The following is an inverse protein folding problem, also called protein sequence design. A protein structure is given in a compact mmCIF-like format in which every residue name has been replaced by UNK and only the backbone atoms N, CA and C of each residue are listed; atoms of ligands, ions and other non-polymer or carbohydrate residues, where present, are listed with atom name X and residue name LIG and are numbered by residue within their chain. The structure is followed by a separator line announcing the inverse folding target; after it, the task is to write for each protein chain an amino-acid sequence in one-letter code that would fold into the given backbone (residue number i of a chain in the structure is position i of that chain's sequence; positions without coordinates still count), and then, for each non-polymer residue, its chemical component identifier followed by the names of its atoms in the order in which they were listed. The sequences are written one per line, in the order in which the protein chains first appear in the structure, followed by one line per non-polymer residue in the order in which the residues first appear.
data_IF_809308579388
#
_entry.id   IF_809308579388
#
_cell.length_a   1.000
_cell.length_b   1.000
_cell.length_c   1.000
_cell.angle_alpha   90.00
_cell.angle_beta   90.00
_cell.angle_gamma   90.00
#
_symmetry.space_group_name_H-M   'P 1'
#
loop_
_entity.id
_entity.type
_entity.pdbx_description
1 polymer ?
#
# COMPACT_ATOMS: atom_id res chain seq x y z
N UNK A 1 -7.04 -6.78 -1.89
CA UNK A 1 -5.89 -5.62 -2.77
C UNK A 1 -4.99 -6.20 -2.37
N UNK A 2 -4.51 -6.61 -1.32
CA UNK A 2 -2.76 -7.30 -0.96
C UNK A 2 -2.35 -8.07 -2.11
N UNK A 3 -2.81 -8.91 -3.05
CA UNK A 3 -2.64 -9.47 -4.30
C UNK A 3 -1.35 -8.33 -5.07
N UNK A 4 -2.41 -7.51 -5.29
CA UNK A 4 -1.83 -6.17 -6.35
C UNK A 4 -0.40 -5.65 -5.77
N UNK A 5 -0.22 -5.07 -4.67
CA UNK A 5 0.94 -4.77 -4.02
C UNK A 5 2.27 -4.95 -4.15
N UNK A 6 2.46 -6.04 -5.16
CA UNK A 6 3.58 -6.33 -5.09
C UNK A 6 4.39 -5.76 -5.76
N UNK A 7 5.54 -5.82 -4.78
CA UNK A 7 6.73 -4.77 -4.67
C UNK A 7 7.45 -5.20 -5.92
N UNK A 8 9.08 -4.43 -6.93
CA UNK A 8 9.62 -4.88 -7.66
C UNK A 8 11.00 -5.90 -7.14
N UNK A 9 11.90 -6.81 -7.90
CA UNK A 9 12.92 -7.28 -7.52
C UNK A 9 13.69 -5.81 -8.02
N UNK A 10 14.69 -5.09 -6.32
CA UNK A 10 15.05 -4.40 -6.52
C UNK A 10 16.65 -4.67 -7.15
N UNK A 11 17.53 -4.11 -7.69
CA UNK A 11 18.58 -4.37 -8.49
C UNK A 11 19.64 -3.84 -7.84
N UNK A 12 21.15 -3.56 -8.26
CA UNK A 12 22.34 -2.63 -7.97
C UNK A 12 22.03 -1.74 -8.19
N UNK A 13 21.91 -1.23 -9.12
CA UNK A 13 21.58 0.12 -10.12
C UNK A 13 20.68 0.65 -8.78
N UNK A 14 19.48 0.43 -8.52
CA UNK A 14 18.71 0.73 -7.37
C UNK A 14 19.16 1.45 -6.21
N UNK A 15 19.99 -0.08 -6.17
CA UNK A 15 20.71 0.37 -4.26
C UNK A 15 21.60 1.27 -4.46
N UNK A 16 22.36 1.78 -5.56
CA UNK A 16 23.53 2.77 -5.51
C UNK A 16 22.51 3.86 -6.23
N UNK A 17 21.29 4.05 -6.52
CA UNK A 17 20.62 5.40 -6.53
C UNK A 17 19.82 5.69 -5.40
N UNK A 18 19.35 5.22 -4.78
CA UNK A 18 19.49 4.97 -3.02
C UNK A 18 20.52 5.65 -1.98
N UNK A 19 21.33 5.11 -2.17
CA UNK A 19 22.35 5.34 -1.47
C UNK A 19 23.25 7.07 -1.57
N UNK A 20 22.73 7.74 -2.56
CA UNK A 20 22.32 9.19 -2.82
C UNK A 20 21.07 10.03 -1.79
N UNK A 21 20.32 9.40 -1.02
CA UNK A 21 19.50 9.86 0.09
C UNK A 21 19.55 9.04 1.26
N UNK A 22 19.51 10.27 2.02
CA UNK A 22 18.94 9.67 3.12
C UNK A 22 18.04 8.92 3.95
N UNK A 23 17.94 7.96 4.33
CA UNK A 23 16.98 6.50 4.61
C UNK A 23 16.07 7.27 5.50
N UNK A 24 15.46 7.94 5.72
CA UNK A 24 14.22 8.87 6.39
C UNK A 24 13.28 7.56 6.71
N UNK A 25 12.87 6.69 5.95
CA UNK A 25 11.68 5.89 6.10
C UNK A 25 12.69 5.00 7.15
N UNK A 26 14.04 4.52 7.32
CA UNK A 26 14.22 3.02 7.84
C UNK A 26 13.59 2.88 9.24
N UNK A 27 13.29 4.28 10.01
CA UNK A 27 13.27 4.34 11.31
C UNK A 27 11.67 3.37 11.54
N UNK A 28 10.80 4.00 10.86
CA UNK A 28 9.46 3.28 10.38
C UNK A 28 9.35 2.15 9.81
N UNK A 29 9.93 1.66 8.44
CA UNK A 29 10.40 0.31 7.92
C UNK A 29 10.41 -0.91 9.37
N UNK A 30 11.41 -0.49 10.01
CA UNK A 30 12.04 -1.49 11.36
C UNK A 30 10.69 -1.46 12.01
N UNK A 31 10.51 -0.29 13.06
CA UNK A 31 8.78 -0.44 13.55
C UNK A 31 7.86 -1.37 13.24
N UNK A 32 7.52 -0.86 11.79
CA UNK A 32 6.68 -2.49 11.41
C UNK A 32 6.72 -3.31 11.54
N UNK A 33 8.18 -3.70 11.29
CA UNK A 33 8.80 -5.25 10.57
C UNK A 33 8.49 -5.71 12.01
N UNK A 34 8.68 -4.88 13.13
CA UNK A 34 9.16 -5.10 14.31
C UNK A 34 7.50 -6.23 14.96
N UNK A 35 7.04 -5.13 14.86
CA UNK A 35 5.58 -5.42 15.18
C UNK A 35 5.00 -6.58 14.22
N UNK A 36 5.09 -6.39 13.30
CA UNK A 36 4.49 -7.59 12.10
C UNK A 36 5.25 -9.21 13.20
N UNK A 37 6.66 -9.10 13.49
CA UNK A 37 7.49 -9.88 13.94
C UNK A 37 6.37 -11.21 14.78
N UNK A 38 6.02 -9.75 16.06
CA UNK A 38 5.19 -10.54 17.09
C UNK A 38 3.95 -11.10 17.03
N UNK A 39 3.43 -10.82 15.32
CA UNK A 39 2.41 -11.20 14.94
C UNK A 39 2.64 -12.49 14.72
N UNK A 40 3.61 -12.55 13.59
CA UNK A 40 4.43 -14.09 13.55
C UNK A 40 4.70 -15.28 14.29
N UNK A 41 5.14 -14.51 15.45
CA UNK A 41 5.51 -15.18 16.45
C UNK A 41 3.82 -15.99 17.37
N UNK A 42 2.66 -15.45 17.38
CA UNK A 42 1.79 -15.31 17.79
C UNK A 42 1.05 -16.82 17.15
N UNK A 43 1.01 -16.55 15.83
CA UNK A 43 0.79 -17.76 15.11
C UNK A 43 1.46 -18.68 14.48
N UNK A 44 2.49 -18.72 14.57
CA UNK A 44 3.33 -19.67 14.23
C UNK A 44 4.76 -20.55 15.10
N UNK A 45 4.42 -20.27 16.72
CA UNK A 45 5.27 -20.25 17.88
C UNK A 45 7.10 -20.31 17.46
N UNK A 46 7.11 -19.88 15.76
CA UNK A 46 8.43 -19.28 15.66
C UNK A 46 8.57 -18.70 14.02
N UNK A 47 9.59 -18.07 13.53
CA UNK A 47 9.92 -17.51 12.11
C UNK A 47 10.78 -18.14 11.05
N UNK A 48 10.89 -19.03 11.25
CA UNK A 48 11.57 -19.98 10.35
C UNK A 48 10.47 -20.10 9.16
N UNK A 49 11.37 -20.03 7.94
CA UNK A 49 10.46 -19.89 6.78
C UNK A 49 9.83 -18.57 6.02
N UNK A 50 9.50 -17.61 6.99
CA UNK A 50 8.95 -16.45 6.65
C UNK A 50 9.46 -15.10 7.45
N UNK A 51 11.04 -15.43 7.44
CA UNK A 51 11.52 -14.13 8.18
C UNK A 51 11.71 -13.23 7.59
N UNK A 52 11.65 -11.69 8.17
CA UNK A 52 11.59 -10.13 7.70
C UNK A 52 12.16 -9.62 8.58
N UNK A 53 13.11 -9.11 8.48
CA UNK A 53 14.27 -8.81 8.99
C UNK A 53 14.74 -7.39 8.64
N UNK A 54 14.88 -6.76 9.58
CA UNK A 54 15.28 -4.83 9.81
C UNK A 54 16.31 -4.86 9.37
N UNK A 55 16.54 -3.84 8.22
CA UNK A 55 17.59 -3.32 7.37
C UNK A 55 18.36 -2.53 8.32
N UNK A 56 19.63 -2.63 7.94
CA UNK A 56 20.63 -1.94 8.60
C UNK A 56 20.82 -0.97 7.77
N UNK A 57 21.48 -1.20 6.73
CA UNK A 57 21.91 -0.59 5.49
C UNK A 57 20.83 -0.29 3.99
N UNK A 58 21.17 0.52 3.32
CA UNK A 58 20.79 0.68 1.83
C UNK A 58 20.96 -1.28 0.90
N UNK A 59 22.51 -1.10 1.38
CA UNK A 59 22.69 -2.33 0.54
C UNK A 59 21.57 -3.76 0.99
N UNK A 60 21.22 -3.75 2.13
CA UNK A 60 20.61 -5.03 2.56
C UNK A 60 19.04 -4.85 1.65
N UNK A 61 18.55 -3.86 1.21
CA UNK A 61 17.37 -3.80 0.83
C UNK A 61 16.65 -4.46 -0.42
N UNK A 62 17.68 -5.52 -1.28
CA UNK A 62 16.96 -6.50 -2.32
C UNK A 62 16.76 -7.64 -1.34
N UNK A 63 17.66 -8.10 -0.26
CA UNK A 63 17.15 -9.03 0.94
C UNK A 63 15.56 -8.87 2.05
N UNK A 64 15.61 -7.55 2.18
CA UNK A 64 14.61 -6.95 2.86
C UNK A 64 12.92 -6.50 1.58
N UNK A 65 13.23 -6.30 0.49
CA UNK A 65 12.48 -6.54 -0.60
C UNK A 65 11.75 -7.84 -1.02
N UNK A 66 12.50 -8.83 -0.79
CA UNK A 66 11.95 -10.08 -0.58
C UNK A 66 11.46 -10.89 0.72
N UNK A 67 12.25 -10.61 1.65
CA UNK A 67 11.31 -10.78 2.64
C UNK A 67 10.26 -10.40 2.75
N UNK A 68 9.59 -9.03 2.34
CA UNK A 68 7.75 -8.25 2.79
C UNK A 68 7.71 -9.06 1.74
N UNK A 69 7.99 -9.42 -0.05
CA UNK A 69 7.20 -10.19 -0.57
C UNK A 69 6.84 -11.54 -0.07
N UNK A 70 7.81 -12.21 0.65
CA UNK A 70 7.54 -13.99 1.05
C UNK A 70 6.70 -13.77 2.13
N UNK A 71 6.91 -12.72 3.15
CA UNK A 71 5.83 -12.35 4.33
C UNK A 71 4.15 -12.42 3.42
N UNK A 72 4.10 -12.20 2.46
CA UNK A 72 2.65 -12.36 1.87
C UNK A 72 2.58 -14.08 1.37
N UNK A 73 3.26 -15.20 1.24
CA UNK A 73 3.19 -16.32 1.62
C UNK A 73 2.63 -16.66 3.54
N UNK A 74 3.03 -16.35 4.09
CA UNK A 74 2.49 -16.58 5.97
C UNK A 74 1.10 -15.83 5.79
N UNK A 75 0.92 -14.71 5.18
CA UNK A 75 -0.63 -13.77 5.32
C UNK A 75 -1.23 -14.66 4.72
N UNK A 76 -0.88 -14.86 3.09
CA UNK A 76 -2.17 -15.83 2.54
C UNK A 76 -2.41 -17.00 2.89
N UNK A 77 -1.76 -18.11 3.51
CA UNK A 77 -2.22 -19.16 4.14
C UNK A 77 -3.19 -18.58 5.89
N UNK A 78 -2.78 -17.82 6.34
CA UNK A 78 -3.72 -17.39 7.18
C UNK A 78 -5.33 -16.63 6.81
N UNK A 79 -5.08 -15.79 5.74
CA UNK A 79 -5.49 -14.59 5.05
C UNK A 79 -7.13 -15.12 4.33
N UNK A 80 -6.71 -16.10 3.86
CA UNK A 80 -8.20 -17.14 3.63
C UNK A 80 -8.91 -17.36 4.56
N UNK A 81 -9.32 -17.82 5.59
CA UNK A 81 -9.74 -17.85 6.70
C UNK A 81 -10.17 -15.98 6.94
N UNK A 82 -9.29 -15.55 7.40
CA UNK A 82 -9.73 -13.83 7.38
C UNK A 82 -10.29 -13.32 6.92
N UNK A 83 -10.43 -13.41 5.63
CA UNK A 83 -11.17 -12.88 4.37
C UNK A 83 -13.11 -13.14 4.41
N UNK A 84 -13.47 -14.20 5.12
CA UNK A 84 -14.85 -14.85 5.06
C UNK A 84 -15.46 -13.99 6.49
N UNK A 85 -15.23 -13.52 7.64
CA UNK A 85 -15.75 -13.24 8.84
C UNK A 85 -15.09 -12.22 8.98
N UNK A 86 -16.38 -11.11 8.99
CA UNK A 86 -15.92 -10.04 9.52
C UNK A 86 -14.87 -9.40 10.99
N UNK A 87 -15.50 -10.35 12.01
CA UNK A 87 -15.24 -10.63 13.16
C UNK A 87 -13.82 -10.63 13.48
N UNK A 88 -13.20 -11.72 12.65
CA UNK A 88 -11.70 -12.25 12.04
C UNK A 88 -11.07 -11.46 11.27
N UNK A 89 -11.69 -10.14 10.53
CA UNK A 89 -11.19 -9.36 9.74
C UNK A 89 -10.87 -7.93 11.00
N UNK A 90 -11.37 -7.82 11.96
CA UNK A 90 -11.43 -7.03 12.92
C UNK A 90 -10.54 -7.66 14.23
N UNK A 91 -10.44 -8.54 14.64
CA UNK A 91 -9.37 -9.23 15.22
C UNK A 91 -8.13 -9.16 14.64
N UNK A 92 -7.80 -9.02 13.16
CA UNK A 92 -6.47 -9.07 12.96
C UNK A 92 -6.41 -7.58 12.17
N UNK A 93 -7.15 -6.60 11.69
CA UNK A 93 -7.06 -5.48 11.45
C UNK A 93 -5.83 -4.74 11.80
N UNK A 94 -5.27 -4.90 12.71
CA UNK A 94 -3.74 -4.28 12.80
C UNK A 94 -2.65 -5.05 12.49
N UNK A 95 -2.86 -6.17 12.40
CA UNK A 95 -1.75 -6.90 11.50
C UNK A 95 -1.92 -6.27 9.86
N UNK A 96 -3.22 -6.38 9.72
CA UNK A 96 -3.47 -6.29 7.73
C UNK A 96 -3.44 -4.70 7.56
N UNK A 97 -3.15 -3.52 8.26
CA UNK A 97 -3.05 -2.03 8.21
C UNK A 97 -1.63 -2.48 8.18
N UNK A 98 -0.54 -3.19 9.18
CA UNK A 98 0.41 -3.04 9.29
C UNK A 98 1.56 -3.22 8.14
N UNK A 99 1.09 -4.46 7.54
CA UNK A 99 1.21 -5.28 6.54
C UNK A 99 1.31 -4.19 4.99
N UNK A 100 0.06 -3.95 5.09
CA UNK A 100 -0.26 -3.15 3.87
C UNK A 100 0.21 -1.63 4.09
N UNK A 101 0.93 -0.80 4.80
CA UNK A 101 1.43 0.20 5.29
C UNK A 101 2.53 -0.03 4.46
N UNK A 102 3.44 -1.29 4.93
CA UNK A 102 4.66 -1.50 4.85
C UNK A 102 4.31 -1.33 3.33
N UNK A 103 3.53 -2.39 2.44
CA UNK A 103 3.97 -2.13 1.24
C UNK A 103 4.03 -1.10 0.77
N UNK A 104 2.77 0.07 0.94
CA UNK A 104 2.82 1.04 0.45
C UNK A 104 4.13 1.67 0.69
N UNK A 105 5.43 2.05 1.47
CA UNK A 105 6.32 2.23 2.38
C UNK A 105 7.16 1.51 1.00
N UNK A 106 7.14 0.84 0.64
CA UNK A 106 8.68 -0.23 -0.38
C UNK A 106 7.45 0.32 -2.16
N UNK A 107 6.55 0.52 -2.29
CA UNK A 107 6.20 1.01 -3.13
C UNK A 107 6.89 2.09 -3.14
N UNK A 108 6.68 3.31 -2.59
CA UNK A 108 7.51 4.25 -2.56
C UNK A 108 8.79 4.43 -3.20
N UNK A 109 9.66 3.58 -2.21
CA UNK A 109 11.13 3.57 -1.98
C UNK A 109 11.07 2.97 -3.84
N UNK A 110 11.05 2.15 -4.43
CA UNK A 110 10.57 1.61 -5.96
C UNK A 110 9.98 2.69 -6.71
N UNK A 111 8.93 3.71 -6.13
CA UNK A 111 8.92 4.72 -7.07
C UNK A 111 9.76 5.57 -7.37
N UNK A 112 10.72 5.88 -6.16
CA UNK A 112 12.13 6.56 -6.19
C UNK A 112 13.32 6.36 -6.83
N UNK A 113 13.17 4.65 -6.68
CA UNK A 113 14.08 4.00 -7.83
C UNK A 113 14.05 4.53 -8.96
N UNK A 114 12.77 4.47 -9.52
CA UNK A 114 11.93 4.53 -11.32
C UNK A 114 12.67 6.37 -11.61
N UNK A 115 12.12 7.13 -10.26
CA UNK A 115 12.47 8.58 -10.55
C UNK A 115 14.09 8.77 -11.17
N UNK A 116 15.06 8.25 -10.39
CA UNK A 116 16.52 8.36 -10.29
C UNK A 116 16.81 7.71 -11.78
N UNK A 117 16.48 6.08 -12.25
CA UNK A 117 16.35 5.59 -13.73
C UNK A 117 16.07 6.38 -14.55
N UNK A 118 15.73 7.19 -14.53
CA UNK A 118 14.94 7.77 -15.52
C UNK A 118 15.56 9.28 -15.98
N UNK A 119 15.71 9.96 -14.41
CA UNK A 119 16.62 11.03 -14.63
C UNK A 119 18.17 10.45 -15.38
N UNK A 120 18.53 9.85 -15.52
CA UNK A 120 19.99 9.00 -16.49
C UNK A 120 19.41 9.04 -17.76
N UNK A 121 18.26 8.97 -17.85
CA UNK A 121 18.14 8.62 -19.26
C UNK A 121 17.26 9.74 -20.06
N UNK A 122 16.05 10.68 -19.04
CA UNK A 122 15.43 11.97 -19.72
C UNK A 122 16.01 13.03 -19.28
N UNK A 123 15.84 14.03 -20.07
CA UNK A 123 15.80 15.06 -20.24
C UNK A 123 14.79 15.88 -18.98
N UNK A 124 14.93 15.79 -17.71
CA UNK A 124 13.72 16.70 -17.11
C UNK A 124 13.83 18.10 -16.35
N UNK A 125 13.31 19.25 -17.21
CA UNK A 125 13.25 20.85 -16.50
C UNK A 125 12.91 20.41 -15.74
N UNK A 126 11.39 20.07 -15.00
CA UNK A 126 11.35 19.91 -13.51
C UNK A 126 11.45 18.67 -12.83
N UNK A 127 12.66 18.50 -11.52
CA UNK A 127 12.16 17.40 -10.96
C UNK A 127 11.23 17.29 -10.22
N UNK A 128 11.19 18.13 -9.64
CA UNK A 128 9.37 18.10 -8.52
C UNK A 128 8.44 17.61 -8.86
N UNK A 129 7.82 18.07 -10.07
CA UNK A 129 6.80 17.91 -11.27
C UNK A 129 7.24 16.67 -11.79
N UNK A 130 8.00 16.14 -12.13
CA UNK A 130 8.11 14.90 -12.57
C UNK A 130 7.80 13.64 -11.59
N UNK A 131 8.74 14.07 -10.11
CA UNK A 131 8.37 12.82 -9.24
C UNK A 131 6.91 12.94 -8.85
N UNK A 132 5.83 14.47 -8.36
CA UNK A 132 4.54 14.00 -8.32
C UNK A 132 3.87 13.38 -9.95
N UNK A 133 4.15 13.82 -10.66
CA UNK A 133 3.56 12.97 -11.79
C UNK A 133 3.95 11.50 -12.00
N UNK A 134 4.67 11.01 -11.07
CA UNK A 134 5.27 9.45 -10.98
C UNK A 134 4.10 8.70 -9.76
N UNK A 135 4.62 9.86 -8.72
CA UNK A 135 3.85 9.54 -7.92
C UNK A 135 2.16 9.52 -8.01
N UNK A 136 1.50 10.49 -8.55
CA UNK A 136 -0.05 10.03 -8.58
C UNK A 136 -0.03 9.26 -9.99
N UNK A 137 0.40 8.81 -10.63
CA UNK A 137 0.31 7.65 -12.02
C UNK A 137 -0.12 6.58 -11.19
N UNK A 138 0.95 6.49 -10.05
CA UNK A 138 1.16 5.35 -9.55
C UNK A 138 -0.19 5.11 -8.42
N UNK A 139 -0.54 6.31 -7.91
CA UNK A 139 -1.72 6.06 -6.86
C UNK A 139 -2.79 5.83 -7.78
N UNK A 140 -3.37 6.23 -8.82
CA UNK A 140 -4.22 5.90 -10.03
C UNK A 140 -4.52 4.65 -10.26
N UNK A 141 -3.59 4.19 -10.90
CA UNK A 141 -2.92 2.74 -11.02
C UNK A 141 -3.96 2.23 -9.66
N UNK A 142 -3.39 1.87 -8.67
CA UNK A 142 -3.63 1.01 -7.48
C UNK A 142 -4.91 1.40 -7.31
N UNK A 143 -6.01 2.55 -7.72
CA UNK A 143 -6.73 3.00 -7.35
C UNK A 143 -8.19 2.55 -8.23
N UNK A 144 -7.26 2.25 -9.69
CA UNK A 144 -8.44 2.16 -10.70
C UNK A 144 -8.28 0.64 -10.41
N UNK A 145 -7.50 -0.30 -9.69
CA UNK A 145 -7.38 -1.77 -9.45
C UNK A 145 -8.46 -1.71 -8.01
N UNK A 146 -8.16 -1.12 -7.17
CA UNK A 146 -9.87 -0.97 -6.38
C UNK A 146 -10.96 -1.00 -6.43
N UNK A 147 -10.86 0.42 -7.43
CA UNK A 147 -12.31 0.53 -8.22
C UNK A 147 -13.05 -0.68 -8.67
N UNK A 148 -12.01 -1.27 -9.29
CA UNK A 148 -12.77 -2.93 -10.81
C UNK A 148 -12.91 -3.88 -9.51
N UNK A 149 -12.30 -3.58 -8.12
CA UNK A 149 -12.79 -5.00 -7.59
C UNK A 149 -13.91 -4.52 -6.82
N UNK A 150 -13.93 -3.17 -6.47
CA UNK A 150 -15.43 -3.19 -6.00
C UNK A 150 -16.64 -3.32 -7.04
N UNK A 151 -16.32 -2.63 -8.36
CA UNK A 151 -17.67 -2.54 -9.45
C UNK A 151 -18.12 -4.13 -9.84
N UNK A 152 -17.12 -5.06 -9.72
CA UNK A 152 -18.11 -6.18 -9.28
C UNK A 152 -18.54 -6.42 -8.31
N UNK A 153 -18.95 -6.04 -7.17
CA UNK A 153 -19.75 -6.10 -6.16
C UNK A 153 -21.19 -5.10 -6.29
N UNK A 154 -20.32 -3.78 -6.70
CA UNK A 154 -21.84 -2.54 -7.20
C UNK A 154 -22.43 -2.48 -8.42
N UNK A 155 -21.83 -3.14 -9.10
CA UNK A 155 -22.79 -3.07 -10.37
C UNK A 155 -22.76 -1.28 -10.48
N UNK A 156 -23.24 -1.06 -11.44
CA UNK A 156 -23.47 0.34 -11.83
C UNK A 156 -24.15 0.74 -10.85
N UNK A 157 -23.29 0.63 -9.69
CA UNK A 157 -24.50 1.90 -8.62
C UNK A 157 -23.74 3.52 -8.91
N UNK A 158 -24.64 4.22 -9.49
CA UNK A 158 -23.95 5.76 -9.66
C UNK A 158 -23.98 6.58 -8.19
N UNK A 159 -24.67 6.45 -7.75
CA UNK A 159 -23.77 6.79 -6.36
C UNK A 159 -22.66 6.41 -5.79
N UNK A 160 -22.03 5.28 -5.89
CA UNK A 160 -20.79 4.82 -5.85
C UNK A 160 -19.68 5.49 -6.81
N UNK A 161 -20.23 5.53 -8.09
CA UNK A 161 -19.66 6.68 -9.14
C UNK A 161 -19.49 7.51 -8.60
N UNK A 162 -20.11 8.45 -8.40
CA UNK A 162 -20.19 10.27 -7.95
C UNK A 162 -19.09 10.08 -6.78
N UNK A 163 -18.78 9.24 -5.79
CA UNK A 163 -18.04 9.24 -4.49
C UNK A 163 -16.58 8.76 -5.42
N UNK A 164 -16.67 7.58 -6.37
CA UNK A 164 -15.12 7.44 -6.81
C UNK A 164 -14.89 8.90 -7.40
N UNK A 165 -15.67 9.64 -8.13
CA UNK A 165 -15.16 10.59 -9.00
C UNK A 165 -14.66 11.92 -8.33
N UNK A 166 -15.39 11.86 -6.79
CA UNK A 166 -15.10 13.13 -5.88
C UNK A 166 -13.38 13.05 -5.34
N UNK A 167 -12.67 13.39 -6.20
CA UNK A 167 -11.13 13.74 -5.92
C UNK A 167 -10.61 14.92 -6.84
N UNK A 168 -9.66 15.06 -6.67
CA UNK A 168 -9.10 16.46 -7.15
C UNK A 168 -7.49 15.90 -7.33
N UNK A 169 -6.92 15.82 -8.69
CA UNK A 169 -5.41 15.98 -9.32
C UNK A 169 -5.01 17.00 -8.74
N UNK A 170 -4.05 17.56 -7.64
CA UNK A 170 -3.56 18.55 -7.60
C UNK A 170 -2.14 18.60 -8.32
N UNK A 171 -1.87 20.19 -8.51
CA UNK A 171 -0.95 20.19 -9.64
C UNK A 171 0.21 20.41 -8.54
N UNK A 172 0.60 20.13 -7.05
CA UNK A 172 1.96 20.93 -6.18
C UNK A 172 1.66 19.66 -5.26
N UNK A 173 0.80 18.67 -5.05
CA UNK A 173 1.14 17.74 -4.45
C UNK A 173 0.39 16.25 -4.96
N UNK A 174 0.53 15.34 -3.84
CA UNK A 174 -0.24 13.84 -4.00
C UNK A 174 -1.38 13.90 -4.03
N UNK A 175 -1.97 13.20 -5.33
CA UNK A 175 -3.72 12.98 -4.78
C UNK A 175 -3.90 12.32 -3.48
N UNK A 176 -5.54 12.86 -3.03
CA UNK A 176 -5.66 12.55 -1.51
C UNK A 176 -7.09 11.50 -1.32
N UNK A 177 -6.73 10.45 -1.65
CA UNK A 177 -8.44 9.36 -1.99
C UNK A 177 -8.73 9.59 -0.59
N UNK A 178 -8.35 9.78 1.12
CA UNK A 178 -8.69 9.74 2.19
C UNK A 178 -10.85 9.95 2.11
N UNK A 179 -10.76 10.79 1.73
CA UNK A 179 -12.32 11.04 1.50
C UNK A 179 -13.03 10.08 0.91
N UNK A 180 -12.74 9.67 -0.25
CA UNK A 180 -13.35 8.77 -1.18
C UNK A 180 -13.69 7.52 -0.70
N UNK A 181 -12.04 7.30 -0.11
CA UNK A 181 -12.43 5.69 0.72
C UNK A 181 -13.14 5.70 2.40
N UNK A 182 -13.41 6.63 2.68
CA UNK A 182 -13.99 6.73 3.80
C UNK A 182 -15.92 7.16 3.27
N UNK A 183 -15.86 7.71 2.53
CA UNK A 183 -17.27 7.62 1.48
C UNK A 183 -18.01 6.32 1.31
N UNK A 184 -16.79 5.66 1.02
CA UNK A 184 -17.07 4.17 -0.04
C UNK A 184 -17.37 3.64 1.00
N UNK A 185 -16.13 3.21 2.47
CA UNK A 185 -17.20 2.38 3.38
C UNK A 185 -18.20 2.74 4.05
N UNK A 186 -18.37 3.98 4.22
CA UNK A 186 -19.85 4.36 4.92
C UNK A 186 -20.97 4.05 3.85
N UNK A 187 -21.35 4.39 2.58
CA UNK A 187 -22.03 3.75 1.95
C UNK A 187 -22.14 2.41 2.19
N UNK A 188 -20.98 1.64 1.76
CA UNK A 188 -21.03 0.31 2.05
C UNK A 188 -22.02 -0.37 3.15
N UNK A 189 -21.59 0.13 4.51
CA UNK A 189 -21.95 -0.12 5.66
C UNK A 189 -23.29 0.41 5.88
N UNK A 190 -23.85 1.11 5.18
CA UNK A 190 -25.23 1.70 4.93
C UNK A 190 -25.83 0.89 4.20
N UNK A 191 -25.70 0.15 3.17
CA UNK A 191 -26.43 -0.69 2.20
C UNK A 191 -26.05 -1.78 2.98
N UNK A 192 -25.07 -2.24 3.74
CA UNK A 192 -25.06 -3.30 4.39
C UNK A 192 -26.55 -3.68 5.97
N UNK A 193 -26.29 -2.77 6.35
CA UNK A 193 -27.29 -2.32 7.50
C UNK A 193 -28.88 -2.24 7.03
N UNK A 194 -29.11 -1.95 6.09
CA UNK A 194 -30.50 -2.20 5.11
C UNK A 194 -30.55 -3.26 4.10
N UNK A 195 -29.89 -4.01 4.56
CA UNK A 195 -29.71 -5.41 3.86
C UNK A 195 -29.92 -5.85 2.51
N UNK A 196 -29.74 -4.57 1.45
CA UNK A 196 -29.19 -4.02 0.20
C UNK A 196 -27.46 -4.34 -0.09
N UNK A 197 -27.12 -5.21 0.50
CA UNK A 197 -25.43 -5.94 0.53
C UNK A 197 -25.55 -6.94 1.56
N UNK A 198 -25.60 -8.10 0.96
CA UNK A 198 -24.61 -9.47 1.74
C UNK A 198 -23.60 -9.09 2.85
N UNK A 199 -23.55 -10.23 3.37
CA UNK A 199 -22.55 -10.20 4.67
C UNK A 199 -21.45 -10.18 4.02
N UNK A 200 -20.88 -11.23 2.87
CA UNK A 200 -19.84 -11.61 2.45
C UNK A 200 -19.13 -10.59 1.90
N UNK A 201 -20.03 -9.52 0.34
CA UNK A 201 -19.96 -8.58 0.12
C UNK A 201 -19.31 -7.32 0.62
N UNK A 202 -20.17 -7.23 2.25
CA UNK A 202 -19.73 -6.13 2.79
C UNK A 202 -18.57 -7.04 3.58
N UNK A 203 -17.93 -8.10 3.52
CA UNK A 203 -16.75 -7.97 4.19
C UNK A 203 -15.47 -7.91 3.66
N UNK A 204 -15.70 -7.70 2.26
CA UNK A 204 -15.07 -7.96 0.88
C UNK A 204 -14.56 -6.52 0.85
N UNK A 205 -15.46 -5.50 0.37
CA UNK A 205 -15.11 -4.08 0.16
C UNK A 205 -14.55 -3.98 1.88
N UNK A 206 -15.20 -3.93 2.88
CA UNK A 206 -14.67 -3.51 3.95
C UNK A 206 -13.04 -4.01 4.42
N UNK A 207 -12.80 -4.90 4.11
CA UNK A 207 -11.52 -5.75 3.60
C UNK A 207 -10.55 -4.76 2.67
N UNK A 208 -10.62 -4.42 1.33
CA UNK A 208 -10.62 -4.17 0.51
C UNK A 208 -9.98 -2.57 0.48
N UNK A 209 -11.02 -1.83 1.25
CA UNK A 209 -10.51 -0.25 1.78
C UNK A 209 -9.80 -0.53 3.20
N UNK A 210 -9.97 -1.19 3.68
CA UNK A 210 -8.81 -0.75 5.01
C UNK A 210 -7.41 -1.65 4.30
N UNK A 211 -7.40 -2.57 3.43
CA UNK A 211 -5.96 -2.52 3.11
C UNK A 211 -5.45 -1.62 1.91
N UNK A 212 -6.25 -1.19 1.06
CA UNK A 212 -5.88 0.31 0.49
C UNK A 212 -5.48 1.10 0.97
N UNK A 213 -6.58 1.70 1.86
CA UNK A 213 -6.28 2.68 2.85
C UNK A 213 -5.10 2.76 3.43
N UNK A 214 -4.76 1.84 3.84
CA UNK A 214 -3.31 1.79 4.76
C UNK A 214 -2.31 1.89 3.75
N UNK A 215 -2.11 1.02 2.52
CA UNK A 215 -1.15 1.24 1.68
C UNK A 215 -0.91 2.76 1.26
N UNK A 216 -2.04 3.58 0.81
CA UNK A 216 -2.36 5.12 -0.03
C UNK A 216 -1.16 5.55 1.16
N UNK A 217 -2.06 5.37 2.56
CA UNK A 217 -1.25 6.19 3.36
C UNK A 217 0.53 6.24 3.79
N UNK A 218 1.05 4.76 3.80
CA UNK A 218 2.30 4.50 3.84
C UNK A 218 2.91 4.89 2.76
N UNK A 219 2.29 4.80 1.48
CA UNK A 219 2.82 5.26 0.23
C UNK A 219 2.78 6.85 -0.11
N UNK A 220 1.94 7.37 0.44
CA UNK A 220 1.66 9.34 0.54
C UNK A 220 2.53 9.84 2.00
N UNK A 221 3.14 9.01 2.53
CA UNK A 221 3.57 9.46 3.79
C UNK A 221 5.20 9.96 3.40
N UNK A 222 5.89 8.71 2.57
CA UNK A 222 7.07 8.36 2.36
C UNK A 222 7.44 9.30 0.94
N UNK A 223 6.24 8.70 0.00
CA UNK A 223 6.46 10.09 -1.04
C UNK A 223 6.36 11.42 -1.33
N UNK A 224 5.70 11.84 -0.52
CA UNK A 224 5.15 13.51 -0.13
C UNK A 224 6.73 14.21 0.35
N UNK A 225 7.52 13.25 1.58
CA UNK A 225 8.58 13.90 1.90
C UNK A 225 9.67 13.52 1.12
N UNK A 226 9.65 12.67 0.38
CA UNK A 226 10.62 12.57 -0.82
C UNK A 226 10.43 14.00 -1.79
N UNK A 227 9.04 14.39 -2.23
CA UNK A 227 9.25 15.29 -3.23
C UNK A 227 9.41 16.56 -2.61
N UNK A 228 9.29 16.86 -1.54
CA UNK A 228 9.71 17.85 -0.48
C UNK A 228 10.87 17.76 -0.58
N UNK A 229 11.73 17.34 -0.38
CA UNK A 229 13.09 17.49 -0.20
C UNK A 229 13.99 17.32 -1.82
N UNK A 230 12.98 17.15 -2.88
CA UNK A 230 13.73 18.15 -3.91
C UNK A 230 13.53 19.19 -4.56
N UNK A 231 14.91 19.91 -4.83
CA UNK A 231 15.17 21.23 -4.86
C UNK A 231 14.62 21.12 -6.58
#
# INVERSE_FOLDING_TARGET
MISYFKCFKINEDNVTDLKDLNPFWKSKVNKIIKRLKVWLIKFNKSDVGFEINTSKLIDDYPELFQNINNFKNFFNQKYKIIKVDIKLLKKFEKMIVQYCQLLGIINSIETMCIYFSNLKILEVKNRKEYALKLANDNILRFYNIFQNELKNIYKDDKYLELIWSDFIIPKSSIINLNKVLILTFQYTKKLSKKKKLNKENYTIVSKNTTEFYSFINGYSEIITRFIQNLI
#
